data_IF_113067740742
#
_entry.id   IF_113067740742
#
_cell.length_a   1.000
_cell.length_b   1.000
_cell.length_c   1.000
_cell.angle_alpha   90.00
_cell.angle_beta   90.00
_cell.angle_gamma   90.00
#
_symmetry.space_group_name_H-M   'P 1'
#
loop_
_entity.id
_entity.type
_entity.pdbx_description
1 polymer ?
#
# COMPACT_ATOMS: atom_id res chain seq x y z
N UNK A 1 -78.13 -80.02 6.17
CA UNK A 1 -78.56 -79.59 4.77
C UNK A 1 -77.53 -79.13 4.17
N UNK A 2 -76.45 -79.52 2.90
CA UNK A 2 -77.43 -80.58 1.97
C UNK A 2 -75.96 -81.45 1.39
N UNK A 3 -75.86 -82.57 1.51
CA UNK A 3 -75.76 -83.68 0.92
C UNK A 3 -76.14 -83.59 -0.33
N UNK A 4 -75.37 -84.37 -1.50
CA UNK A 4 -75.54 -85.14 -2.94
C UNK A 4 -74.33 -84.49 -3.66
N UNK A 5 -73.69 -84.88 -3.99
CA UNK A 5 -73.84 -86.78 -5.02
C UNK A 5 -73.50 -86.44 -6.18
N UNK A 6 -73.05 -86.47 -7.03
CA UNK A 6 -72.53 -87.41 -8.39
C UNK A 6 -71.03 -87.86 -8.91
N UNK A 7 -71.22 -88.96 -8.99
CA UNK A 7 -71.40 -90.50 -9.87
C UNK A 7 -71.05 -90.14 -10.91
N UNK A 8 -70.43 -90.34 -12.08
CA UNK A 8 -70.21 -91.31 -12.89
C UNK A 8 -68.71 -91.38 -13.57
N UNK A 9 -68.88 -93.22 -13.41
CA UNK A 9 -67.36 -93.97 -14.00
C UNK A 9 -67.72 -94.09 -15.15
N UNK A 10 -66.48 -95.00 -15.99
CA UNK A 10 -66.50 -95.60 -17.37
C UNK A 10 -65.17 -95.59 -17.37
N UNK A 11 -64.69 -96.83 -17.17
CA UNK A 11 -64.21 -98.41 -18.15
C UNK A 11 -62.95 -97.95 -18.95
N UNK A 12 -61.97 -98.84 -18.70
CA UNK A 12 -61.76 -100.58 -18.39
C UNK A 12 -59.96 -100.45 -18.70
N UNK A 13 -59.76 -101.60 -18.07
CA UNK A 13 -58.87 -102.48 -18.06
C UNK A 13 -57.16 -102.42 -17.84
N UNK A 14 -56.86 -102.60 -16.87
CA UNK A 14 -55.86 -103.69 -16.41
C UNK A 14 -53.99 -103.55 -16.53
N UNK A 15 -53.59 -103.26 -15.55
CA UNK A 15 -52.28 -103.89 -15.23
C UNK A 15 -52.15 -104.13 -13.71
N UNK A 16 -51.38 -105.31 -13.30
CA UNK A 16 -51.36 -105.91 -11.84
C UNK A 16 -50.11 -105.11 -11.57
N UNK A 17 -50.20 -104.51 -10.15
CA UNK A 17 -48.90 -104.32 -8.90
C UNK A 17 -49.62 -104.42 -7.56
N UNK A 18 -48.79 -105.34 -7.24
CA UNK A 18 -48.93 -106.01 -5.47
C UNK A 18 -48.47 -104.46 -4.86
N UNK A 19 -49.23 -103.93 -4.01
CA UNK A 19 -48.63 -103.44 -2.65
C UNK A 19 -47.96 -104.23 -1.69
N UNK A 20 -46.48 -104.02 -1.95
CA UNK A 20 -45.88 -104.87 -0.67
C UNK A 20 -46.11 -104.37 0.45
N UNK A 21 -46.13 -104.57 1.68
CA UNK A 21 -46.39 -104.44 2.76
C UNK A 21 -45.39 -104.84 3.50
N UNK A 22 -44.79 -103.83 4.61
CA UNK A 22 -43.85 -103.45 5.34
C UNK A 22 -43.24 -104.61 6.09
N UNK A 23 -41.80 -104.56 6.59
CA UNK A 23 -40.76 -104.71 6.94
C UNK A 23 -40.00 -103.66 7.05
N UNK A 24 -39.67 -103.15 8.56
CA UNK A 24 -38.43 -101.87 8.71
C UNK A 24 -39.18 -101.03 8.94
N UNK A 25 -38.97 -100.08 10.24
CA UNK A 25 -38.26 -100.51 11.46
C UNK A 25 -37.36 -98.70 11.40
N UNK A 26 -37.01 -98.42 12.53
CA UNK A 26 -36.73 -97.28 12.63
C UNK A 26 -36.56 -96.19 11.97
N UNK A 27 -36.92 -95.08 12.72
CA UNK A 27 -37.14 -93.24 12.23
C UNK A 27 -35.58 -92.99 11.58
N UNK A 28 -35.91 -93.03 10.49
CA UNK A 28 -34.57 -92.44 9.56
C UNK A 28 -34.56 -90.88 9.94
N UNK A 29 -33.70 -90.69 10.83
CA UNK A 29 -33.31 -88.90 11.04
C UNK A 29 -32.36 -89.66 12.32
N UNK A 30 -31.15 -89.92 12.64
CA UNK A 30 -29.88 -90.37 13.60
C UNK A 30 -28.99 -88.94 13.44
N UNK A 31 -29.40 -88.25 13.90
CA UNK A 31 -28.81 -86.55 13.70
C UNK A 31 -26.99 -86.52 14.12
N UNK A 32 -26.39 -86.08 13.47
CA UNK A 32 -25.00 -85.81 13.95
C UNK A 32 -25.01 -84.88 15.23
N UNK A 33 -24.21 -85.16 16.45
CA UNK A 33 -24.03 -84.55 17.62
C UNK A 33 -23.18 -84.07 17.57
N UNK A 34 -22.65 -82.32 17.31
CA UNK A 34 -21.49 -82.04 17.28
C UNK A 34 -20.68 -81.51 18.46
N UNK A 35 -19.80 -82.28 18.66
CA UNK A 35 -18.89 -81.77 19.96
C UNK A 35 -17.64 -81.09 19.48
N UNK A 36 -17.60 -79.83 19.60
CA UNK A 36 -16.84 -78.95 18.76
C UNK A 36 -15.71 -77.84 19.63
N UNK A 37 -16.28 -78.20 21.22
CA UNK A 37 -15.75 -77.07 22.09
C UNK A 37 -16.48 -75.92 22.03
N UNK A 38 -16.83 -75.41 23.53
CA UNK A 38 -17.94 -73.80 23.67
C UNK A 38 -17.32 -73.15 23.46
N UNK A 39 -17.70 -72.11 22.97
CA UNK A 39 -17.71 -70.72 23.25
C UNK A 39 -16.43 -70.27 21.89
N UNK A 40 -15.92 -69.02 22.04
CA UNK A 40 -14.79 -68.59 20.40
C UNK A 40 -13.34 -69.14 20.66
N UNK A 41 -12.66 -69.35 20.00
CA UNK A 41 -11.15 -69.24 20.26
C UNK A 41 -10.72 -67.61 20.12
N UNK A 42 -10.27 -68.02 21.01
CA UNK A 42 -9.26 -66.34 21.38
C UNK A 42 -7.74 -66.37 21.19
N UNK A 43 -7.47 -65.47 20.09
CA UNK A 43 -5.89 -65.61 19.73
C UNK A 43 -5.74 -63.95 20.22
N UNK A 44 -4.07 -63.88 20.55
CA UNK A 44 -3.25 -62.87 20.65
C UNK A 44 -3.05 -62.49 19.35
N UNK A 45 -3.46 -60.75 19.23
CA UNK A 45 -3.16 -60.33 18.05
C UNK A 45 -0.99 -60.47 18.25
N UNK A 46 -1.29 -60.45 16.48
CA UNK A 46 0.37 -60.30 16.32
C UNK A 46 0.89 -59.73 14.69
N UNK A 47 2.15 -59.45 14.52
CA UNK A 47 2.23 -59.45 13.08
C UNK A 47 2.53 -60.69 12.67
N UNK A 48 1.86 -61.56 12.40
CA UNK A 48 1.88 -62.83 11.95
C UNK A 48 1.01 -63.51 12.09
N UNK A 49 0.87 -64.99 12.05
CA UNK A 49 -0.10 -66.34 12.03
C UNK A 49 0.38 -67.33 13.42
N UNK A 50 -1.38 -67.31 14.17
CA UNK A 50 -1.73 -67.95 14.43
C UNK A 50 -1.61 -69.45 14.97
N UNK A 51 -1.32 -70.36 15.48
CA UNK A 51 -1.28 -71.88 15.70
C UNK A 51 -2.03 -72.47 16.65
N UNK A 52 -3.36 -73.19 16.51
CA UNK A 52 -4.13 -73.67 17.40
C UNK A 52 -4.89 -75.14 16.49
N UNK A 53 -5.36 -75.68 17.38
CA UNK A 53 -6.15 -77.42 16.80
C UNK A 53 -7.33 -76.93 17.43
N UNK A 54 -7.98 -77.99 16.34
CA UNK A 54 -9.44 -78.07 17.00
C UNK A 54 -9.90 -79.36 16.62
N UNK A 55 -10.88 -80.26 17.67
CA UNK A 55 -11.00 -81.67 17.96
C UNK A 55 -12.44 -82.12 17.91
N UNK A 56 -12.68 -82.57 16.73
CA UNK A 56 -14.01 -82.94 16.87
C UNK A 56 -14.68 -84.60 16.95
N UNK A 57 -13.18 -85.14 17.54
CA UNK A 57 -13.42 -86.79 17.80
C UNK A 57 -14.41 -86.80 18.81
N UNK A 58 -15.01 -86.36 19.43
CA UNK A 58 -16.47 -86.29 20.91
C UNK A 58 -17.48 -86.25 19.76
N UNK A 59 -17.35 -85.66 18.87
CA UNK A 59 -18.67 -85.78 17.93
C UNK A 59 -19.50 -87.21 17.78
N UNK A 60 -20.92 -87.53 18.37
CA UNK A 60 -21.43 -88.65 18.17
C UNK A 60 -22.81 -88.50 17.68
N UNK A 61 -23.31 -89.36 16.96
CA UNK A 61 -24.72 -89.95 16.61
C UNK A 61 -25.47 -90.11 17.24
N UNK A 62 -26.96 -89.87 16.98
CA UNK A 62 -27.68 -90.18 18.29
C UNK A 62 -28.17 -92.07 17.55
N UNK A 63 -27.84 -92.77 17.78
CA UNK A 63 -27.82 -94.19 17.62
C UNK A 63 -27.94 -95.01 19.11
N UNK A 64 -29.06 -95.88 19.11
CA UNK A 64 -28.82 -97.38 20.32
C UNK A 64 -27.34 -97.97 20.50
N UNK A 65 -26.68 -98.33 19.24
CA UNK A 65 -25.32 -98.41 19.35
C UNK A 65 -24.19 -97.66 18.94
N UNK A 66 -23.53 -96.92 19.12
CA UNK A 66 -22.77 -95.73 19.37
C UNK A 66 -21.55 -96.06 18.00
N UNK A 67 -21.42 -97.41 17.92
CA UNK A 67 -20.15 -98.42 16.92
C UNK A 67 -20.69 -98.85 15.54
N UNK A 68 -21.67 -99.16 15.90
CA UNK A 68 -22.23 -100.02 14.24
C UNK A 68 -23.26 -99.44 13.61
N UNK A 69 -23.87 -98.46 14.30
CA UNK A 69 -25.01 -97.91 13.99
C UNK A 69 -25.05 -96.46 12.95
N UNK A 70 -23.41 -96.22 13.46
CA UNK A 70 -23.18 -94.57 12.40
C UNK A 70 -22.68 -94.62 11.28
N UNK A 71 -21.79 -96.38 11.12
CA UNK A 71 -21.40 -96.20 9.72
C UNK A 71 -20.03 -95.21 9.63
N UNK A 72 -19.06 -95.10 8.46
CA UNK A 72 -18.18 -94.40 8.85
C UNK A 72 -18.19 -92.52 8.61
N UNK A 73 -17.90 -92.02 9.58
CA UNK A 73 -18.01 -90.84 9.63
C UNK A 73 -16.67 -89.70 9.17
N UNK A 74 -16.90 -89.09 8.02
CA UNK A 74 -16.12 -88.58 7.64
C UNK A 74 -16.22 -86.81 8.15
N UNK A 75 -14.98 -86.19 8.18
CA UNK A 75 -14.79 -84.76 8.49
C UNK A 75 -13.93 -83.83 6.92
N UNK A 76 -14.87 -83.09 6.63
CA UNK A 76 -13.92 -81.83 6.12
C UNK A 76 -13.92 -80.38 6.92
N UNK A 77 -12.68 -79.97 6.99
CA UNK A 77 -12.47 -78.77 7.87
C UNK A 77 -12.42 -77.62 6.37
N UNK A 78 -12.94 -76.45 6.48
CA UNK A 78 -13.34 -75.10 6.67
C UNK A 78 -12.47 -74.32 7.12
N UNK A 79 -12.35 -72.89 6.97
CA UNK A 79 -11.96 -71.66 7.54
C UNK A 79 -12.65 -70.56 6.05
N UNK A 80 -13.06 -69.28 7.07
CA UNK A 80 -12.89 -68.19 6.61
C UNK A 80 -12.04 -67.31 6.80
N UNK A 81 -11.11 -67.65 7.15
CA UNK A 81 -10.33 -66.86 8.19
C UNK A 81 -8.92 -66.27 6.93
N UNK A 82 -8.73 -65.11 6.48
CA UNK A 82 -7.49 -64.70 6.04
C UNK A 82 -6.34 -65.19 5.69
N UNK A 83 -5.85 -65.74 5.08
CA UNK A 83 -4.53 -65.99 4.48
C UNK A 83 -3.94 -67.24 5.74
N UNK A 84 -5.63 -68.17 5.71
CA UNK A 84 -5.96 -69.75 6.73
C UNK A 84 -4.95 -70.77 5.65
N UNK A 85 -4.02 -71.05 6.57
CA UNK A 85 -2.93 -72.78 6.20
C UNK A 85 -3.67 -73.67 6.92
N UNK A 86 -4.52 -74.82 6.43
CA UNK A 86 -4.83 -75.90 7.09
C UNK A 86 -3.89 -77.45 6.98
N UNK A 87 -3.38 -76.88 7.88
CA UNK A 87 -2.26 -77.95 8.25
C UNK A 87 -2.34 -79.28 8.94
N UNK A 88 -2.55 -79.97 7.31
CA UNK A 88 -2.93 -81.07 7.27
C UNK A 88 -2.24 -82.59 8.54
N UNK A 89 -3.11 -82.98 9.02
CA UNK A 89 -3.27 -84.46 8.65
C UNK A 89 -4.82 -85.40 8.49
N UNK A 90 -4.67 -85.76 7.31
CA UNK A 90 -5.67 -86.87 7.07
C UNK A 90 -7.48 -86.99 7.43
N UNK A 91 -7.87 -85.71 6.77
CA UNK A 91 -9.23 -86.13 6.84
C UNK A 91 -10.04 -86.73 8.27
N UNK A 92 -8.90 -86.87 9.30
CA UNK A 92 -9.61 -87.10 10.80
C UNK A 92 -10.50 -86.17 11.68
N UNK A 93 -11.16 -86.08 12.62
CA UNK A 93 -11.53 -85.50 14.20
C UNK A 93 -10.90 -84.55 14.09
N UNK A 94 -9.44 -84.42 14.03
CA UNK A 94 -8.72 -83.18 14.26
C UNK A 94 -8.31 -82.68 13.60
N UNK A 95 -7.49 -80.86 13.28
CA UNK A 95 -7.41 -80.38 12.58
C UNK A 95 -6.31 -79.20 12.90
N UNK A 96 -5.37 -79.07 12.57
CA UNK A 96 -4.13 -77.52 12.98
C UNK A 96 -4.43 -76.99 12.23
N UNK A 97 -4.91 -75.66 12.29
CA UNK A 97 -4.92 -74.14 11.74
C UNK A 97 -3.88 -73.62 12.26
N UNK A 98 -3.76 -72.89 11.12
CA UNK A 98 -2.40 -71.87 10.79
C UNK A 98 -3.32 -70.24 10.28
N UNK A 99 -3.85 -69.04 11.49
CA UNK A 99 -4.82 -67.77 10.66
C UNK A 99 -4.28 -67.03 10.93
N UNK A 100 -4.01 -66.06 9.74
CA UNK A 100 -3.61 -64.64 9.93
C UNK A 100 -4.22 -64.03 11.30
N UNK A 101 -3.37 -63.34 12.28
CA UNK A 101 -3.95 -62.98 13.51
C UNK A 101 -4.37 -61.55 13.13
N UNK A 102 -3.85 -60.26 12.17
CA UNK A 102 -4.27 -59.23 11.68
C UNK A 102 -4.29 -58.95 10.06
N UNK A 103 -5.12 -58.55 9.41
CA UNK A 103 -5.28 -58.15 7.93
C UNK A 103 -4.18 -57.80 7.18
N UNK A 104 -4.14 -57.09 6.26
CA UNK A 104 -3.23 -56.17 5.99
C UNK A 104 -3.44 -54.69 5.90
N UNK A 105 -4.48 -54.69 6.61
CA UNK A 105 -4.40 -53.09 7.21
C UNK A 105 -4.69 -53.06 8.84
N UNK A 106 -3.83 -53.94 9.03
CA UNK A 106 -3.86 -54.03 11.02
C UNK A 106 -5.12 -54.35 12.04
N UNK A 107 -6.10 -55.05 11.06
CA UNK A 107 -7.43 -55.06 11.93
C UNK A 107 -7.75 -56.49 12.12
N UNK A 108 -7.72 -56.80 14.16
CA UNK A 108 -7.89 -58.19 14.36
C UNK A 108 -8.97 -58.80 13.26
N UNK A 109 -8.31 -60.51 13.17
CA UNK A 109 -9.38 -61.03 11.74
C UNK A 109 -10.39 -61.64 12.69
N UNK A 110 -11.62 -61.37 12.30
CA UNK A 110 -13.20 -61.68 12.69
C UNK A 110 -13.38 -62.72 11.94
N UNK A 111 -13.09 -64.29 12.39
CA UNK A 111 -13.54 -65.43 11.39
C UNK A 111 -14.03 -66.40 12.03
N UNK A 112 -13.83 -68.02 11.27
CA UNK A 112 -14.97 -68.95 11.54
C UNK A 112 -13.98 -70.11 10.85
N UNK A 113 -14.03 -70.91 12.19
CA UNK A 113 -13.59 -72.51 11.55
C UNK A 113 -14.97 -73.48 11.63
N UNK A 114 -14.87 -74.37 10.39
CA UNK A 114 -16.14 -75.38 10.54
C UNK A 114 -15.71 -76.50 10.05
N UNK A 115 -16.58 -77.52 10.67
CA UNK A 115 -15.94 -79.09 10.20
C UNK A 115 -17.60 -79.28 9.64
N UNK A 116 -17.43 -79.81 8.58
CA UNK A 116 -18.68 -80.74 8.02
C UNK A 116 -18.73 -82.04 8.09
N UNK A 117 -18.90 -82.79 9.16
CA UNK A 117 -19.08 -84.07 9.56
C UNK A 117 -20.80 -84.92 8.43
N UNK A 118 -20.09 -86.06 8.04
CA UNK A 118 -20.97 -87.05 7.01
C UNK A 118 -20.81 -88.50 7.81
N UNK A 119 -22.27 -88.94 7.58
CA UNK A 119 -22.22 -89.92 7.83
C UNK A 119 -23.12 -90.88 6.16
N UNK A 120 -23.15 -91.81 6.34
CA UNK A 120 -24.05 -92.20 5.06
C UNK A 120 -25.63 -91.59 4.68
N UNK A 121 -26.25 -91.25 5.38
CA UNK A 121 -27.69 -90.50 5.79
C UNK A 121 -27.57 -89.16 5.82
N UNK A 122 -26.62 -88.21 6.62
CA UNK A 122 -27.05 -87.36 7.01
C UNK A 122 -25.96 -86.19 6.91
N UNK A 123 -25.77 -85.42 7.52
CA UNK A 123 -24.44 -83.79 7.09
C UNK A 123 -24.90 -82.86 7.89
N UNK A 124 -23.85 -82.52 9.37
CA UNK A 124 -24.03 -81.55 9.49
C UNK A 124 -22.98 -80.74 9.80
N UNK A 125 -23.03 -79.36 10.22
CA UNK A 125 -22.21 -78.31 9.79
C UNK A 125 -21.52 -77.90 11.45
N UNK A 126 -20.32 -77.87 11.95
CA UNK A 126 -20.41 -77.09 13.23
C UNK A 126 -19.29 -76.17 13.24
N UNK A 127 -19.72 -75.38 13.68
CA UNK A 127 -18.89 -73.85 13.52
C UNK A 127 -18.15 -73.36 14.96
N UNK A 128 -17.29 -72.53 14.69
CA UNK A 128 -16.43 -71.91 15.86
C UNK A 128 -15.88 -70.67 15.80
N UNK A 129 -16.42 -69.67 16.16
CA UNK A 129 -15.77 -68.39 15.71
C UNK A 129 -14.49 -68.13 16.37
N UNK A 130 -13.74 -67.31 15.84
CA UNK A 130 -12.26 -66.78 16.14
C UNK A 130 -12.14 -65.17 16.05
N UNK A 131 -12.14 -65.35 17.83
CA UNK A 131 -11.97 -63.86 18.50
C UNK A 131 -10.62 -63.40 18.47
N UNK A 132 -9.71 -62.80 17.47
CA UNK A 132 -8.27 -62.21 17.85
C UNK A 132 -8.57 -60.76 18.72
N UNK A 133 -7.46 -60.76 20.14
CA UNK A 133 -7.82 -59.73 20.94
C UNK A 133 -7.43 -57.97 19.96
N UNK A 134 -7.96 -57.11 20.44
CA UNK A 134 -7.67 -56.12 20.09
C UNK A 134 -6.12 -55.55 19.89
N UNK A 135 -5.70 -55.38 18.60
CA UNK A 135 -4.00 -55.04 18.47
C UNK A 135 -4.37 -53.64 19.17
N UNK A 136 -3.51 -53.43 19.80
CA UNK A 136 -2.60 -52.40 20.78
C UNK A 136 -1.36 -51.78 20.29
N UNK A 137 -1.54 -51.16 18.47
CA UNK A 137 -0.39 -50.51 18.26
C UNK A 137 -0.31 -49.03 18.58
N UNK A 138 0.96 -48.90 18.73
CA UNK A 138 1.07 -47.57 19.37
C UNK A 138 1.28 -46.56 18.11
N UNK A 139 1.17 -45.29 18.35
CA UNK A 139 1.24 -44.60 16.87
C UNK A 139 1.92 -44.55 15.83
N UNK A 140 3.56 -45.54 16.13
CA UNK A 140 4.72 -45.85 14.98
C UNK A 140 4.28 -47.15 14.59
N UNK A 141 3.12 -47.85 14.69
CA UNK A 141 2.69 -48.97 14.34
C UNK A 141 3.33 -50.30 15.38
N UNK A 142 4.05 -50.17 16.45
CA UNK A 142 4.65 -50.60 17.09
C UNK A 142 3.78 -52.00 18.22
N UNK A 143 3.55 -52.57 17.90
CA UNK A 143 2.72 -53.95 18.55
C UNK A 143 2.73 -53.57 20.09
N UNK A 144 2.19 -53.28 21.23
CA UNK A 144 2.41 -52.98 22.52
C UNK A 144 2.83 -51.77 23.50
N UNK A 145 3.19 -51.25 22.16
CA UNK A 145 3.86 -49.71 21.68
C UNK A 145 3.37 -49.20 22.95
N UNK A 146 4.07 -47.75 23.63
CA UNK A 146 3.46 -46.78 24.28
C UNK A 146 3.50 -45.13 23.49
N UNK A 147 3.93 -45.20 22.55
CA UNK A 147 3.83 -43.93 21.51
C UNK A 147 2.78 -43.09 21.35
N UNK A 148 2.69 -41.94 21.71
CA UNK A 148 0.90 -41.30 21.52
C UNK A 148 1.80 -40.39 21.04
N UNK A 149 0.34 -39.80 19.72
CA UNK A 149 0.41 -38.94 19.29
C UNK A 149 0.69 -37.56 19.90
N UNK A 150 1.13 -36.65 20.07
CA UNK A 150 1.49 -35.15 20.32
C UNK A 150 0.35 -34.29 20.02
N UNK A 151 -0.43 -33.23 20.39
CA UNK A 151 -0.71 -32.17 19.70
C UNK A 151 -0.84 -31.72 18.43
N UNK A 152 0.58 -32.00 17.83
CA UNK A 152 0.99 -31.45 16.85
C UNK A 152 0.36 -33.04 15.75
N UNK A 153 0.14 -33.76 16.46
CA UNK A 153 0.18 -34.77 15.27
C UNK A 153 1.38 -35.88 14.81
N UNK A 154 2.36 -35.45 15.99
CA UNK A 154 3.79 -36.50 15.54
C UNK A 154 3.65 -37.53 16.58
N UNK A 155 3.65 -38.54 16.15
CA UNK A 155 4.15 -39.98 17.23
C UNK A 155 5.39 -39.47 17.92
N UNK A 156 5.22 -39.64 19.08
CA UNK A 156 6.08 -39.69 19.96
C UNK A 156 7.06 -38.18 20.21
N UNK A 157 6.19 -37.40 19.96
CA UNK A 157 6.15 -35.77 19.78
C UNK A 157 6.10 -35.18 21.56
N UNK A 158 6.87 -34.22 21.53
CA UNK A 158 6.85 -33.33 22.63
C UNK A 158 5.53 -32.09 22.76
N UNK A 159 5.14 -31.89 21.37
CA UNK A 159 4.03 -30.37 21.37
C UNK A 159 4.52 -30.12 20.71
N UNK A 160 6.11 -29.62 20.67
CA UNK A 160 6.80 -28.22 20.69
C UNK A 160 6.38 -27.77 19.05
N UNK A 161 6.74 -29.01 17.66
CA UNK A 161 7.13 -28.24 16.43
C UNK A 161 6.09 -27.95 15.70
N UNK A 162 4.90 -27.34 16.60
CA UNK A 162 3.55 -26.74 15.74
C UNK A 162 2.84 -25.69 16.36
N UNK A 163 3.91 -25.00 17.72
CA UNK A 163 3.89 -24.39 18.91
C UNK A 163 3.45 -23.02 17.99
N UNK A 164 2.41 -22.24 18.43
CA UNK A 164 2.67 -20.80 18.07
C UNK A 164 3.25 -19.78 18.86
N UNK A 165 3.48 -18.83 18.86
CA UNK A 165 4.62 -18.02 19.47
C UNK A 165 4.41 -17.93 21.24
N UNK A 166 3.15 -18.33 21.50
CA UNK A 166 2.77 -18.16 22.95
C UNK A 166 3.21 -19.46 23.52
N UNK A 167 3.55 -20.45 22.87
CA UNK A 167 3.72 -22.13 23.15
C UNK A 167 2.82 -22.78 23.10
N UNK A 168 1.56 -22.49 22.48
CA UNK A 168 0.17 -23.02 22.16
C UNK A 168 0.56 -23.95 20.99
N UNK A 169 0.02 -25.36 21.37
CA UNK A 169 0.42 -26.04 20.36
C UNK A 169 -1.04 -25.64 19.07
N UNK A 170 -0.69 -25.45 17.68
CA UNK A 170 -1.76 -25.35 16.70
C UNK A 170 -2.80 -23.86 17.10
N UNK A 171 -2.11 -22.87 17.81
CA UNK A 171 -2.24 -21.61 18.00
C UNK A 171 -2.25 -20.81 17.30
N UNK A 172 -3.05 -19.62 17.16
CA UNK A 172 -3.18 -18.43 15.98
C UNK A 172 -2.30 -17.36 16.41
N UNK A 173 -1.43 -17.26 17.34
CA UNK A 173 -0.70 -15.82 18.13
C UNK A 173 0.61 -16.25 17.17
N UNK A 174 0.90 -14.47 16.74
CA UNK A 174 2.27 -14.19 15.52
C UNK A 174 2.82 -13.68 16.42
N UNK A 175 4.30 -13.33 16.51
CA UNK A 175 4.91 -11.76 17.03
C UNK A 175 4.45 -11.34 15.45
N UNK A 176 4.45 -9.82 16.47
CA UNK A 176 4.30 -8.35 16.20
C UNK A 176 5.40 -8.40 15.46
N UNK A 177 5.36 -6.62 14.46
CA UNK A 177 6.24 -6.09 14.10
C UNK A 177 7.42 -5.21 15.52
N UNK A 178 6.90 -5.90 16.64
CA UNK A 178 8.14 -5.18 17.46
C UNK A 178 8.21 -6.33 18.41
N UNK A 179 8.59 -7.74 17.99
CA UNK A 179 8.63 -9.04 18.54
C UNK A 179 7.65 -9.81 19.47
N UNK A 180 6.85 -9.22 19.70
CA UNK A 180 5.98 -9.31 20.98
C UNK A 180 4.91 -10.18 19.99
N UNK A 181 4.89 -11.43 20.84
CA UNK A 181 3.62 -12.78 20.91
C UNK A 181 2.40 -12.05 20.65
N UNK A 182 1.19 -11.75 19.79
CA UNK A 182 0.16 -11.28 19.97
C UNK A 182 -0.24 -9.76 20.32
N UNK A 183 0.85 -9.13 19.92
CA UNK A 183 0.98 -7.86 20.24
C UNK A 183 0.23 -7.36 19.31
N UNK A 184 0.15 -5.73 19.36
CA UNK A 184 -1.03 -5.01 18.70
C UNK A 184 -0.13 -4.09 17.45
N UNK A 185 1.38 -4.46 17.79
CA UNK A 185 2.50 -3.37 16.71
C UNK A 185 2.44 -2.22 17.40
N UNK A 186 2.29 -1.86 18.50
CA UNK A 186 2.14 -0.42 19.17
C UNK A 186 3.69 -0.37 19.73
N UNK A 187 3.95 -1.07 20.54
CA UNK A 187 5.11 -0.81 21.53
C UNK A 187 5.70 -0.47 21.11
N UNK A 188 6.64 -0.67 20.02
CA UNK A 188 7.62 -0.29 19.44
C UNK A 188 7.99 0.91 18.61
N UNK A 189 6.26 1.70 18.14
CA UNK A 189 6.40 2.66 17.41
C UNK A 189 7.07 3.90 17.97
N UNK A 190 8.12 4.53 16.90
CA UNK A 190 8.43 5.93 17.36
C UNK A 190 7.34 7.17 16.68
N UNK A 191 7.93 8.10 16.98
CA UNK A 191 7.25 9.02 17.28
C UNK A 191 6.77 9.66 16.00
N UNK A 192 6.88 8.93 14.61
CA UNK A 192 6.15 9.10 13.14
C UNK A 192 4.97 7.38 13.33
N UNK A 193 5.26 6.89 14.34
CA UNK A 193 4.26 5.34 14.05
C UNK A 193 5.00 4.44 13.27
N UNK A 194 6.56 4.41 13.27
CA UNK A 194 7.00 3.40 12.45
C UNK A 194 7.79 2.34 13.79
N UNK A 195 7.64 1.23 13.25
CA UNK A 195 7.59 0.17 14.21
C UNK A 195 9.75 -0.17 13.89
N UNK A 196 10.08 -0.04 15.41
CA UNK A 196 11.56 0.21 15.41
C UNK A 196 12.17 1.47 14.55
N UNK A 197 11.16 2.46 14.64
CA UNK A 197 11.97 3.49 13.75
C UNK A 197 12.81 4.31 14.86
N UNK A 198 13.52 5.53 14.28
CA UNK A 198 14.70 5.95 15.24
C UNK A 198 13.93 7.43 15.23
N UNK A 199 13.01 8.24 14.84
CA UNK A 199 12.50 9.42 15.65
C UNK A 199 11.78 9.57 16.92
N UNK A 200 12.71 10.32 17.06
CA UNK A 200 12.29 11.27 18.38
C UNK A 200 11.61 12.33 18.55
N UNK A 201 10.80 12.72 19.46
CA UNK A 201 10.13 13.99 19.69
C UNK A 201 11.05 14.74 19.99
N UNK A 202 12.04 16.10 19.18
CA UNK A 202 12.35 17.34 19.68
C UNK A 202 11.77 18.01 20.70
N UNK A 203 12.74 19.18 20.94
CA UNK A 203 12.47 19.62 22.11
C UNK A 203 10.89 20.89 21.49
N UNK A 204 10.50 20.63 20.63
CA UNK A 204 9.61 21.67 20.12
C UNK A 204 8.58 20.59 19.59
N UNK A 205 8.48 19.44 20.48
CA UNK A 205 7.45 18.50 20.35
C UNK A 205 6.95 17.87 18.72
N UNK A 206 7.78 17.95 17.90
CA UNK A 206 8.05 17.57 16.53
C UNK A 206 8.45 16.52 16.37
N UNK A 207 8.33 15.01 16.01
CA UNK A 207 8.52 14.12 15.68
C UNK A 207 9.74 14.18 14.31
N UNK A 208 10.93 13.78 15.22
CA UNK A 208 12.29 13.95 13.90
C UNK A 208 12.53 15.17 13.54
N UNK A 209 12.05 16.42 14.17
CA UNK A 209 12.10 18.21 14.04
C UNK A 209 13.82 17.79 14.18
N UNK A 210 14.02 19.16 14.08
CA UNK A 210 15.96 19.52 14.48
C UNK A 210 15.42 20.41 15.43
N UNK A 211 14.82 20.49 16.18
CA UNK A 211 14.48 21.50 17.34
C UNK A 211 14.49 22.69 17.05
N UNK A 212 14.57 23.48 15.62
CA UNK A 212 14.63 24.67 15.36
C UNK A 212 13.12 25.12 15.04
N UNK A 213 11.95 25.05 14.71
CA UNK A 213 10.63 25.39 15.04
C UNK A 213 10.07 26.02 15.61
N UNK A 214 10.35 26.53 17.00
CA UNK A 214 10.01 26.93 18.33
C UNK A 214 11.40 27.69 19.14
N UNK A 215 12.18 27.51 18.30
CA UNK A 215 13.15 28.85 18.64
C UNK A 215 12.73 30.27 18.78
N UNK A 216 13.17 30.94 19.99
CA UNK A 216 12.49 32.56 20.29
C UNK A 216 13.84 33.04 19.81
N UNK A 217 13.80 34.22 19.64
CA UNK A 217 14.90 35.31 18.60
C UNK A 217 16.02 35.03 19.26
N UNK A 218 16.44 34.54 20.28
CA UNK A 218 17.52 33.87 21.52
C UNK A 218 18.12 32.82 20.66
N UNK A 219 17.31 31.96 20.19
CA UNK A 219 17.78 30.19 19.27
C UNK A 219 17.61 29.45 20.65
N UNK A 220 16.62 30.00 21.59
CA UNK A 220 16.07 29.29 23.30
C UNK A 220 14.70 28.31 22.54
N UNK A 221 14.60 27.47 22.33
CA UNK A 221 13.34 26.43 22.05
C UNK A 221 12.21 26.57 23.37
N UNK A 222 11.08 27.20 22.93
CA UNK A 222 10.21 27.55 23.45
C UNK A 222 10.26 28.60 24.10
N UNK A 223 11.17 29.77 24.02
CA UNK A 223 11.52 30.88 24.59
C UNK A 223 10.81 32.20 24.85
N UNK A 224 10.98 32.69 25.52
CA UNK A 224 9.77 34.01 25.70
C UNK A 224 10.13 35.26 24.66
N UNK A 225 11.58 35.05 24.24
CA UNK A 225 11.70 36.14 23.27
C UNK A 225 11.52 36.38 22.34
N UNK A 226 11.02 37.90 22.39
CA UNK A 226 10.53 38.66 21.29
C UNK A 226 11.51 39.57 20.42
N UNK A 227 11.21 39.37 19.10
CA UNK A 227 11.41 40.43 18.60
C UNK A 227 10.94 41.67 18.45
N UNK A 228 11.51 42.88 19.02
CA UNK A 228 11.06 44.24 18.74
C UNK A 228 10.62 44.73 17.52
N UNK A 229 10.19 45.82 17.74
CA UNK A 229 9.91 46.75 15.96
C UNK A 229 11.35 47.03 15.42
N UNK A 230 12.73 46.85 15.86
CA UNK A 230 13.81 47.15 15.36
C UNK A 230 14.46 45.72 14.84
N UNK A 231 13.98 44.95 15.08
CA UNK A 231 14.72 43.45 14.83
C UNK A 231 15.46 42.94 15.59
N UNK A 232 15.37 43.15 16.32
CA UNK A 232 16.37 43.24 17.77
C UNK A 232 15.74 42.11 18.78
N UNK A 233 16.67 41.05 19.57
CA UNK A 233 15.48 40.07 20.31
C UNK A 233 15.74 40.84 21.53
N UNK A 234 14.46 40.96 22.30
CA UNK A 234 13.95 41.60 23.31
C UNK A 234 14.66 42.99 23.41
N UNK A 235 14.75 43.73 22.51
CA UNK A 235 14.85 44.98 22.35
C UNK A 235 13.55 46.09 22.70
N UNK A 236 14.39 47.06 23.28
CA UNK A 236 13.07 48.39 23.89
C UNK A 236 12.34 48.89 22.58
N UNK A 237 12.88 48.78 21.90
CA UNK A 237 12.14 49.77 20.22
C UNK A 237 13.05 51.14 20.27
N UNK A 238 14.17 51.11 21.15
CA UNK A 238 14.88 52.75 21.19
C UNK A 238 16.23 52.63 19.83
N UNK A 239 16.31 51.27 19.55
CA UNK A 239 17.33 51.47 18.19
C UNK A 239 17.54 51.43 17.05
N UNK A 240 16.02 52.12 17.07
CA UNK A 240 15.28 52.34 15.65
C UNK A 240 14.06 53.18 15.92
N UNK A 241 13.83 53.73 17.10
CA UNK A 241 13.20 54.77 17.61
C UNK A 241 13.57 56.57 16.50
N UNK A 242 13.16 56.94 15.70
CA UNK A 242 13.68 57.65 14.64
C UNK A 242 13.66 59.19 15.23
N UNK A 243 15.42 59.41 14.44
CA UNK A 243 15.90 61.04 14.85
C UNK A 243 15.61 61.90 14.30
N UNK A 244 15.65 63.08 14.47
CA UNK A 244 14.93 64.33 13.97
C UNK A 244 15.67 64.25 12.65
N UNK A 245 14.36 64.61 11.55
CA UNK A 245 14.24 65.39 9.93
C UNK A 245 14.90 66.61 9.86
N UNK A 246 15.74 66.38 9.29
CA UNK A 246 16.34 67.83 8.95
C UNK A 246 16.30 68.25 7.65
N UNK A 247 15.35 69.67 7.43
CA UNK A 247 15.01 70.65 6.06
C UNK A 247 16.59 70.70 5.92
N UNK A 248 16.57 70.30 4.57
CA UNK A 248 18.11 70.59 3.44
C UNK A 248 17.26 71.37 2.34
N UNK A 249 17.64 72.91 2.14
CA UNK A 249 17.16 73.88 1.25
C UNK A 249 18.17 73.05 0.20
N UNK A 250 18.17 73.37 -0.88
CA UNK A 250 18.97 73.14 -2.48
C UNK A 250 19.45 74.44 -2.66
N UNK A 251 21.03 74.43 -2.86
CA UNK A 251 21.81 75.70 -3.01
C UNK A 251 21.77 76.64 -3.33
N UNK A 252 21.51 78.25 -2.98
CA UNK A 252 20.84 78.96 -4.54
C UNK A 252 21.43 79.24 -5.58
N UNK A 253 22.76 78.39 -6.41
CA UNK A 253 23.15 77.97 -7.34
C UNK A 253 22.66 76.94 -8.17
N UNK A 254 22.13 76.39 -7.43
CA UNK A 254 21.50 74.82 -8.09
C UNK A 254 19.72 75.92 -8.49
N UNK A 255 19.21 76.76 -7.37
CA UNK A 255 17.98 77.11 -7.95
C UNK A 255 18.08 78.20 -8.97
N UNK A 256 19.31 78.99 -8.80
CA UNK A 256 19.70 80.22 -10.02
C UNK A 256 19.85 78.86 -11.13
N UNK A 257 20.76 77.68 -11.41
CA UNK A 257 20.50 77.01 -12.90
C UNK A 257 19.15 76.85 -13.04
N UNK A 258 18.64 76.08 -12.37
CA UNK A 258 17.36 75.61 -12.87
C UNK A 258 16.51 76.40 -13.35
N UNK A 259 16.21 77.59 -12.36
CA UNK A 259 15.14 78.88 -13.07
C UNK A 259 15.87 79.10 -14.85
N UNK A 260 17.14 79.47 -15.08
CA UNK A 260 17.87 79.14 -16.34
C UNK A 260 17.71 78.61 -17.32
N UNK A 261 17.70 77.22 -16.81
CA UNK A 261 17.05 76.25 -17.79
C UNK A 261 15.40 76.06 -18.18
N UNK A 262 14.90 76.78 -17.32
CA UNK A 262 13.27 76.43 -17.17
C UNK A 262 12.68 77.92 -18.38
N UNK A 263 13.71 78.91 -18.27
CA UNK A 263 13.67 80.25 -18.76
C UNK A 263 14.06 79.64 -20.38
N UNK A 264 15.26 78.75 -20.61
CA UNK A 264 15.21 78.67 -21.96
C UNK A 264 14.71 77.76 -23.01
N UNK A 265 13.96 76.52 -21.98
CA UNK A 265 13.29 76.13 -22.84
C UNK A 265 11.52 76.36 -22.54
N UNK A 266 11.35 77.17 -21.81
CA UNK A 266 10.05 78.01 -22.30
C UNK A 266 10.45 78.78 -23.44
N UNK A 267 11.21 79.47 -23.65
CA UNK A 267 11.88 80.33 -24.72
C UNK A 267 11.65 79.31 -26.39
N UNK A 268 12.05 77.77 -26.53
CA UNK A 268 12.14 77.19 -27.40
C UNK A 268 10.99 76.69 -27.20
N UNK A 269 9.92 76.03 -26.57
CA UNK A 269 8.48 75.75 -27.06
C UNK A 269 7.91 76.95 -27.23
N UNK A 270 8.04 77.91 -26.94
CA UNK A 270 6.86 79.66 -27.43
C UNK A 270 7.22 79.52 -28.99
N UNK A 271 8.70 79.38 -29.17
CA UNK A 271 9.60 79.30 -30.50
C UNK A 271 8.77 78.07 -31.38
N UNK A 272 8.95 76.49 -30.99
CA UNK A 272 7.63 76.11 -31.78
C UNK A 272 6.74 76.11 -32.09
N UNK A 273 5.77 76.79 -31.09
CA UNK A 273 4.50 77.00 -31.19
C UNK A 273 4.35 78.49 -32.38
N UNK A 274 5.34 79.48 -32.46
CA UNK A 274 5.24 80.63 -33.41
C UNK A 274 5.70 80.22 -34.92
N UNK A 275 6.21 79.48 -34.95
CA UNK A 275 6.45 79.05 -36.55
C UNK A 275 5.67 78.01 -37.04
N UNK A 276 4.76 76.71 -35.90
CA UNK A 276 3.93 76.26 -36.46
C UNK A 276 2.42 77.15 -36.72
N UNK A 277 2.67 77.97 -35.80
CA UNK A 277 1.22 78.77 -36.38
C UNK A 277 1.55 79.55 -37.25
N UNK A 278 2.75 80.27 -37.95
CA UNK A 278 3.01 80.61 -38.88
C UNK A 278 2.91 80.07 -40.16
N UNK A 279 3.33 79.06 -39.98
CA UNK A 279 2.79 78.04 -41.02
C UNK A 279 1.64 77.96 -41.56
N UNK A 280 0.70 78.41 -40.33
CA UNK A 280 -0.40 78.29 -41.37
C UNK A 280 -1.15 79.16 -42.66
N UNK A 281 -0.66 80.30 -42.36
CA UNK A 281 -0.47 81.73 -43.61
C UNK A 281 -0.18 81.21 -44.51
N UNK A 282 0.56 80.38 -44.72
CA UNK A 282 1.36 79.42 -46.23
C UNK A 282 0.48 78.10 -46.25
N UNK A 283 -0.55 77.77 -45.69
CA UNK A 283 -1.54 76.54 -45.35
C UNK A 283 -0.60 75.06 -45.39
N UNK A 284 -0.18 75.07 -44.55
CA UNK A 284 0.78 74.15 -43.41
C UNK A 284 0.38 73.82 -42.00
N UNK A 285 0.16 73.09 -41.80
CA UNK A 285 0.02 72.96 -40.20
C UNK A 285 0.97 71.56 -39.27
N UNK A 286 1.81 71.75 -38.21
CA UNK A 286 2.29 70.53 -37.45
C UNK A 286 1.79 70.57 -36.04
N UNK A 287 0.84 70.20 -35.87
CA UNK A 287 0.29 70.60 -34.65
C UNK A 287 1.14 69.26 -33.74
N UNK A 288 1.13 68.31 -34.45
CA UNK A 288 2.57 67.03 -33.27
C UNK A 288 3.67 67.84 -33.26
N UNK A 289 4.15 68.50 -33.98
CA UNK A 289 5.60 69.03 -33.21
C UNK A 289 5.35 70.36 -32.36
N UNK A 290 3.94 70.90 -31.88
CA UNK A 290 3.82 71.45 -30.97
C UNK A 290 3.49 70.60 -29.80
N UNK A 291 2.59 69.59 -30.06
CA UNK A 291 2.21 68.63 -28.86
C UNK A 291 3.48 67.84 -28.88
N UNK A 292 4.68 67.68 -29.24
CA UNK A 292 5.96 67.29 -28.71
C UNK A 292 6.70 68.14 -27.68
N UNK A 293 6.42 69.40 -28.61
CA UNK A 293 7.50 70.63 -27.60
C UNK A 293 6.54 70.84 -26.28
N UNK A 294 5.57 70.94 -26.04
CA UNK A 294 4.60 71.10 -25.01
C UNK A 294 4.99 69.96 -23.98
N UNK A 295 4.85 68.12 -24.23
CA UNK A 295 5.12 67.52 -23.20
C UNK A 295 6.01 67.73 -22.87
N UNK A 296 7.32 68.10 -23.91
CA UNK A 296 8.79 68.04 -23.06
C UNK A 296 9.48 69.02 -22.15
N UNK A 297 8.29 70.45 -22.45
CA UNK A 297 8.51 71.43 -21.90
C UNK A 297 8.09 71.07 -20.57
N UNK A 298 7.02 70.37 -20.32
CA UNK A 298 6.38 70.19 -19.14
C UNK A 298 6.86 68.91 -18.31
N UNK A 299 7.70 68.49 -18.78
CA UNK A 299 8.23 67.11 -18.06
C UNK A 299 10.10 67.61 -17.78
N UNK A 300 10.06 68.44 -18.14
CA UNK A 300 11.37 69.59 -17.57
C UNK A 300 11.11 70.29 -16.46
N UNK A 301 9.72 70.97 -16.84
CA UNK A 301 9.30 71.71 -15.64
C UNK A 301 9.13 71.07 -14.45
N UNK A 302 8.14 69.52 -14.44
CA UNK A 302 8.27 68.89 -12.97
C UNK A 302 9.15 68.31 -12.59
N UNK A 303 10.04 67.68 -13.37
CA UNK A 303 11.50 67.10 -13.08
C UNK A 303 12.18 68.15 -11.87
N UNK A 304 12.00 69.77 -12.81
CA UNK A 304 12.79 70.75 -11.91
C UNK A 304 11.99 71.15 -10.94
N UNK A 305 10.79 71.40 -10.52
CA UNK A 305 10.13 71.74 -9.62
C UNK A 305 10.30 70.84 -8.62
N UNK A 306 10.28 69.08 -8.50
CA UNK A 306 10.27 68.17 -7.62
C UNK A 306 11.29 67.69 -6.78
N UNK A 307 12.72 67.87 -7.73
CA UNK A 307 14.08 67.84 -6.95
C UNK A 307 14.83 68.89 -7.01
N UNK A 308 14.35 69.89 -7.17
CA UNK A 308 15.38 71.55 -7.12
C UNK A 308 15.04 72.41 -6.63
N UNK A 309 14.07 72.90 -6.76
CA UNK A 309 13.18 74.08 -6.60
C UNK A 309 12.53 74.29 -5.10
N UNK A 310 11.25 72.45 -4.77
CA UNK A 310 10.65 72.69 -3.57
C UNK A 310 11.62 71.76 -2.75
N UNK A 311 12.10 72.37 -1.43
CA UNK A 311 12.22 71.63 -0.39
C UNK A 311 11.39 70.90 0.10
N UNK A 312 12.30 69.46 0.28
CA UNK A 312 11.77 68.27 0.68
C UNK A 312 12.10 67.66 1.92
N UNK A 313 11.36 67.68 2.75
CA UNK A 313 11.75 66.81 4.18
C UNK A 313 12.66 65.07 3.87
N UNK A 314 13.40 64.96 4.09
CA UNK A 314 14.00 63.78 4.01
C UNK A 314 14.73 63.51 5.35
N UNK A 315 14.02 61.90 5.32
CA UNK A 315 13.88 61.56 7.14
C UNK A 315 15.10 60.23 6.58
N UNK A 316 15.43 59.57 7.11
CA UNK A 316 16.71 58.75 6.60
C UNK A 316 16.33 57.03 7.29
N UNK A 317 15.61 57.09 6.49
CA UNK A 317 15.10 55.65 5.89
C UNK A 317 14.71 55.35 4.61
N UNK A 318 15.31 55.06 3.60
CA UNK A 318 15.60 54.81 2.50
C UNK A 318 14.89 56.20 1.69
N UNK A 319 15.27 57.13 1.49
CA UNK A 319 15.39 57.93 -0.01
C UNK A 319 16.77 58.29 -0.44
N UNK A 320 17.70 58.24 0.31
CA UNK A 320 18.76 58.72 0.02
C UNK A 320 19.75 56.93 -0.64
N UNK A 321 18.84 56.47 -1.77
CA UNK A 321 19.86 55.45 -2.95
C UNK A 321 20.22 57.01 -3.72
N UNK A 322 21.71 56.69 -3.82
CA UNK A 322 22.28 57.84 -5.18
C UNK A 322 21.89 57.51 -6.17
N UNK A 323 20.62 57.95 -6.84
CA UNK A 323 20.07 57.66 -7.54
C UNK A 323 20.20 59.21 -8.29
N UNK A 324 21.46 58.89 -8.80
CA UNK A 324 22.56 60.11 -9.01
C UNK A 324 21.90 61.24 -9.72
N UNK A 325 22.50 62.95 -9.47
CA UNK A 325 22.45 63.40 -10.05
C UNK A 325 22.44 63.51 -11.53
N UNK A 326 23.47 62.57 -12.07
CA UNK A 326 23.72 62.17 -12.94
C UNK A 326 22.92 61.31 -13.88
N UNK A 327 21.64 60.61 -13.21
CA UNK A 327 20.20 60.58 -14.02
C UNK A 327 19.34 61.72 -14.21
N UNK A 328 19.00 62.47 -13.17
CA UNK A 328 18.20 63.68 -12.94
C UNK A 328 18.70 64.39 -14.34
N UNK A 329 20.12 64.78 -14.50
CA UNK A 329 20.82 65.36 -15.35
C UNK A 329 20.62 64.45 -16.84
N UNK A 330 20.95 63.15 -16.68
CA UNK A 330 20.61 62.66 -18.46
C UNK A 330 19.01 62.85 -18.56
N UNK A 331 18.24 63.05 -17.65
CA UNK A 331 16.76 62.59 -18.04
C UNK A 331 16.12 64.26 -18.46
N UNK A 332 16.79 64.88 -17.48
CA UNK A 332 16.15 66.71 -18.72
C UNK A 332 17.45 66.99 -20.16
N UNK A 333 18.75 66.36 -19.68
CA UNK A 333 18.99 66.45 -21.31
C UNK A 333 18.24 66.03 -22.55
N UNK A 334 17.60 64.95 -22.28
CA UNK A 334 17.16 64.09 -23.00
C UNK A 334 16.25 64.92 -23.38
N UNK A 335 15.30 65.46 -22.38
CA UNK A 335 13.65 66.46 -22.56
C UNK A 335 13.63 67.46 -23.51
N UNK A 336 15.36 68.28 -23.42
CA UNK A 336 15.67 69.44 -23.77
C UNK A 336 16.42 69.24 -25.34
N UNK A 337 16.81 68.35 -25.36
CA UNK A 337 17.24 67.74 -26.49
C UNK A 337 16.08 67.54 -27.70
N UNK A 338 14.85 66.80 -27.17
CA UNK A 338 13.76 66.47 -28.05
C UNK A 338 12.78 68.03 -28.27
N UNK A 339 12.88 68.73 -27.23
CA UNK A 339 12.42 70.06 -27.31
C UNK A 339 13.07 70.72 -28.25
N UNK A 340 14.79 71.23 -28.19
CA UNK A 340 15.40 71.41 -29.57
C UNK A 340 15.12 70.92 -31.13
N UNK A 341 14.82 69.39 -30.86
CA UNK A 341 14.70 69.05 -31.94
C UNK A 341 12.85 69.14 -33.44
N UNK A 342 12.19 69.34 -31.94
CA UNK A 342 10.75 69.99 -32.42
C UNK A 342 11.47 71.45 -33.24
N UNK A 343 12.19 72.39 -32.29
CA UNK A 343 11.90 74.00 -32.63
C UNK A 343 12.74 74.13 -33.70
N UNK A 344 13.59 73.10 -34.04
CA UNK A 344 14.72 73.09 -35.33
C UNK A 344 13.90 72.83 -36.26
N UNK A 345 13.14 71.64 -36.34
CA UNK A 345 12.32 70.76 -37.09
C UNK A 345 10.99 71.83 -37.35
N UNK A 346 10.36 72.82 -36.33
CA UNK A 346 9.14 73.19 -37.07
C UNK A 346 9.30 74.78 -37.34
N UNK A 347 11.01 75.19 -37.47
CA UNK A 347 11.36 76.34 -38.08
C UNK A 347 11.74 75.93 -39.39
N UNK A 348 12.43 75.33 -39.88
CA UNK A 348 12.98 74.52 -40.98
C UNK A 348 11.56 74.11 -41.90
N UNK A 349 10.89 73.11 -41.39
CA UNK A 349 9.78 73.42 -42.32
C UNK A 349 8.93 74.46 -42.44
N UNK A 350 8.71 75.20 -41.81
CA UNK A 350 8.07 77.11 -41.82
C UNK A 350 9.37 77.37 -43.15
N UNK A 351 10.21 77.10 -43.34
CA UNK A 351 11.13 78.40 -44.30
C UNK A 351 10.68 77.38 -45.35
N UNK A 352 11.29 76.07 -45.58
CA UNK A 352 10.81 75.32 -46.71
C UNK A 352 9.49 75.47 -47.23
N UNK A 353 8.41 75.07 -46.77
CA UNK A 353 7.50 74.48 -47.23
C UNK A 353 6.70 75.83 -47.46
N UNK A 354 7.08 77.26 -46.80
CA UNK A 354 6.09 78.73 -47.55
C UNK A 354 7.31 79.26 -47.97
N UNK A 355 8.34 78.50 -48.80
CA UNK A 355 9.33 79.53 -49.49
C UNK A 355 10.15 80.71 -49.03
N UNK A 356 10.39 80.81 -47.36
CA UNK A 356 10.64 81.94 -47.26
C UNK A 356 12.34 81.75 -47.99
N UNK A 357 12.42 82.49 -48.65
CA UNK A 357 13.98 82.73 -49.62
C UNK A 357 14.62 84.24 -48.10
N UNK A 358 15.51 83.80 -47.55
CA UNK A 358 16.43 84.62 -46.37
C UNK A 358 16.30 85.52 -48.01
N UNK A 359 16.39 87.07 -47.97
CA UNK A 359 16.64 88.33 -48.48
C UNK A 359 17.70 88.83 -47.57
N UNK A 360 18.98 88.52 -48.53
CA UNK A 360 20.21 89.07 -48.24
C UNK A 360 20.27 90.33 -48.04
N UNK A 361 19.37 90.99 -47.46
CA UNK A 361 19.78 92.67 -47.15
C UNK A 361 19.90 92.80 -45.67
N UNK A 362 19.93 92.10 -44.83
CA UNK A 362 20.45 92.49 -43.08
C UNK A 362 21.43 91.43 -42.89
N UNK A 363 22.77 92.26 -43.01
CA UNK A 363 24.05 91.15 -42.42
C UNK A 363 24.22 90.72 -41.35
N UNK A 364 23.08 91.40 -40.50
CA UNK A 364 23.11 91.25 -38.92
C UNK A 364 21.40 89.46 -38.69
N UNK A 365 20.78 89.20 -39.87
CA UNK A 365 20.33 88.15 -39.51
C UNK A 365 20.88 86.94 -39.42
N UNK A 366 20.85 86.09 -38.55
CA UNK A 366 21.48 84.88 -37.89
C UNK A 366 20.78 83.75 -39.13
N UNK A 367 21.98 83.27 -40.12
CA UNK A 367 21.67 81.72 -40.73
C UNK A 367 20.98 80.35 -39.58
N UNK A 368 20.87 79.37 -40.57
CA UNK A 368 20.02 78.33 -39.70
C UNK A 368 21.08 77.73 -38.93
N UNK A 369 23.10 77.81 -39.24
CA UNK A 369 23.79 77.19 -38.35
C UNK A 369 24.12 78.34 -37.14
N UNK A 370 23.90 79.69 -37.29
CA UNK A 370 23.96 80.77 -36.40
C UNK A 370 23.11 80.43 -34.92
N UNK A 371 21.74 80.09 -34.98
CA UNK A 371 20.69 79.75 -34.44
C UNK A 371 21.16 78.17 -33.56
N UNK A 372 21.84 76.83 -34.12
CA UNK A 372 21.69 76.13 -33.88
C UNK A 372 23.25 76.37 -32.97
N UNK A 373 24.37 77.09 -33.07
CA UNK A 373 25.47 77.02 -32.56
C UNK A 373 25.19 78.26 -30.94
N UNK A 374 24.29 79.29 -30.84
CA UNK A 374 23.78 79.90 -30.01
C UNK A 374 23.12 78.67 -29.04
N UNK A 375 22.59 77.95 -29.28
CA UNK A 375 22.01 77.24 -29.03
C UNK A 375 22.06 75.69 -28.39
N UNK A 376 23.57 75.35 -29.13
CA UNK A 376 24.93 74.39 -28.40
C UNK A 376 25.38 74.86 -27.37
N UNK A 377 26.07 76.27 -27.48
CA UNK A 377 26.77 77.77 -26.78
C UNK A 377 26.15 77.88 -25.38
N UNK A 378 24.96 77.70 -25.51
CA UNK A 378 23.84 78.14 -24.65
C UNK A 378 23.59 76.95 -22.75
N UNK A 379 23.77 75.40 -24.04
CA UNK A 379 24.01 73.94 -23.31
C UNK A 379 25.66 73.72 -22.48
N UNK A 380 26.26 74.54 -23.40
CA UNK A 380 28.18 74.84 -22.69
C UNK A 380 27.47 75.28 -21.09
N UNK A 381 26.48 76.31 -20.92
CA UNK A 381 26.41 77.37 -20.07
C UNK A 381 25.40 76.87 -18.95
N UNK A 382 25.30 75.73 -18.82
CA UNK A 382 24.62 75.49 -17.81
C UNK A 382 25.76 74.46 -16.85
N UNK A 383 25.69 74.62 -15.44
CA UNK A 383 26.19 74.36 -14.49
C UNK A 383 26.38 72.84 -14.77
N UNK A 384 28.23 72.56 -14.88
CA UNK A 384 28.75 71.39 -14.80
C UNK A 384 29.17 70.95 -13.14
N UNK A 385 28.22 71.73 -12.02
CA UNK A 385 28.56 71.59 -10.61
C UNK A 385 27.87 69.83 -10.42
N UNK A 386 28.53 69.32 -9.70
CA UNK A 386 27.97 68.09 -8.90
C UNK A 386 27.23 68.77 -7.92
N UNK A 387 25.94 67.93 -7.82
CA UNK A 387 25.17 68.44 -6.08
C UNK A 387 25.69 67.67 -5.31
N UNK A 388 26.94 67.62 -4.80
CA UNK A 388 27.23 66.96 -3.54
C UNK A 388 26.20 67.43 -2.49
N UNK A 389 25.53 66.76 -2.45
CA UNK A 389 24.86 66.12 -0.63
C UNK A 389 26.00 66.14 0.35
N UNK A 390 26.18 67.47 1.09
CA UNK A 390 27.03 67.19 2.25
C UNK A 390 25.81 66.33 3.54
N UNK A 391 26.97 65.33 3.74
CA UNK A 391 26.44 64.55 4.67
C UNK A 391 25.93 65.36 6.12
#
# INVERSE_FOLDING_TARGET
MSLQLKLLAFFFLVTLSIPYNSIAGESKDNPILCDFGDGPITLACGNGTALFSVDASASTCAHPDPVTGCGFITFVWRSDCPDAEILLPNGGPQMDFQVGTVDDFGMPAQCRVWVVIRNLTNKTQCERPIKVEECNYDCNGDLGGTAQVDPCGVCGGDGTSCQDCSGTPNGTAQFDQCGICGGDGTSCLDCNGIANGGATIDQCGICGGDGTSCLDCNGVPNGSSIVDQCGICNGDGSSCAEEECIEQQSSEQDIKSAKKVKKKARKLNQRTKKFSNRAKSCGKSYPSLIAKSKNAYSKITELLVDNVVTSTLVCNTSLCTQVSTTELKSKINNQVKKLYKAAKKSKLNYLNDCQVVDNNDNPNAKVTEDYRDDVINATKKLPDTTLDCIN
#
